data_IF_420009714401
#
_entry.id   IF_420009714401
#
_cell.length_a   1.000
_cell.length_b   1.000
_cell.length_c   1.000
_cell.angle_alpha   90.00
_cell.angle_beta   90.00
_cell.angle_gamma   90.00
#
_symmetry.space_group_name_H-M   'P 1'
#
loop_
_entity.id
_entity.type
_entity.pdbx_description
1 polymer ?
#
# COMPACT_ATOMS: atom_id res chain seq x y z
N UNK A 1 10.46 3.98 9.13
CA UNK A 1 10.16 4.59 8.17
C UNK A 1 11.40 4.73 7.01
N UNK A 2 10.33 5.17 5.57
CA UNK A 2 11.25 6.16 5.10
C UNK A 2 11.72 7.41 5.30
N UNK A 3 12.58 7.80 4.49
CA UNK A 3 13.00 9.29 5.01
C UNK A 3 12.50 10.35 3.65
N UNK A 4 12.69 9.75 2.73
CA UNK A 4 11.63 10.54 1.51
C UNK A 4 10.50 11.03 2.13
N UNK A 5 10.42 12.36 1.02
CA UNK A 5 8.92 12.60 1.20
C UNK A 5 7.61 11.51 0.57
N UNK A 6 6.55 11.51 1.34
CA UNK A 6 5.86 10.52 0.46
C UNK A 6 4.36 9.70 1.57
N UNK A 7 3.30 9.82 0.67
CA UNK A 7 2.11 9.15 1.70
C UNK A 7 2.50 8.13 2.21
N UNK A 8 2.10 7.82 3.62
CA UNK A 8 1.81 6.51 3.87
C UNK A 8 0.37 6.15 4.04
N UNK A 9 -0.03 4.77 3.53
CA UNK A 9 -0.94 4.22 3.21
C UNK A 9 -1.03 3.39 4.96
N UNK A 10 -1.54 3.97 5.82
CA UNK A 10 -1.05 3.23 7.36
C UNK A 10 -2.37 2.29 7.55
N UNK A 11 -3.47 2.45 7.25
CA UNK A 11 -4.53 0.97 7.00
C UNK A 11 -5.60 1.35 6.07
N UNK A 12 -6.48 0.37 5.45
CA UNK A 12 -7.17 0.19 4.45
C UNK A 12 -7.70 -1.52 4.93
N UNK A 13 -8.85 -1.18 4.95
CA UNK A 13 -9.99 -2.36 5.85
C UNK A 13 -11.38 -1.68 4.59
N UNK A 14 -11.97 -2.88 4.33
CA UNK A 14 -13.14 -3.73 3.82
C UNK A 14 -13.83 -4.49 5.42
N UNK A 15 -15.02 -4.36 5.35
CA UNK A 15 -15.95 -4.71 6.14
C UNK A 15 -15.96 -6.07 5.47
N UNK A 16 -16.22 -7.36 6.45
CA UNK A 16 -15.59 -8.79 6.38
C UNK A 16 -17.01 -9.33 5.76
N UNK A 17 -17.98 -8.43 5.53
CA UNK A 17 -19.67 -9.00 4.93
C UNK A 17 -19.36 -8.33 3.27
N UNK A 18 -18.55 -7.49 3.25
CA UNK A 18 -17.98 -6.79 1.95
C UNK A 18 -17.05 -7.10 0.80
N UNK A 19 -16.13 -8.22 1.49
CA UNK A 19 -14.63 -8.38 0.80
C UNK A 19 -15.30 -9.31 -0.61
N UNK A 20 -14.14 -9.46 -1.18
CA UNK A 20 -14.32 -10.47 -2.16
C UNK A 20 -14.64 -9.87 -3.61
N UNK A 21 -15.44 -8.58 -3.10
CA UNK A 21 -15.92 -8.02 -4.40
C UNK A 21 -15.52 -6.78 -4.95
N UNK A 22 -14.03 -6.57 -4.64
CA UNK A 22 -13.40 -5.30 -5.29
C UNK A 22 -13.53 -3.95 -4.44
N UNK A 23 -14.17 -4.01 -3.81
CA UNK A 23 -13.91 -2.62 -2.68
C UNK A 23 -12.67 -2.12 -2.49
N UNK A 24 -12.03 -2.99 -2.22
CA UNK A 24 -10.70 -2.75 -1.20
C UNK A 24 -9.71 -2.12 -2.62
N UNK A 25 -9.92 -3.24 -3.82
CA UNK A 25 -9.29 -2.52 -5.10
C UNK A 25 -9.45 -1.01 -5.33
N UNK A 26 -10.86 -0.56 -5.50
CA UNK A 26 -11.58 0.57 -5.51
C UNK A 26 -11.12 1.64 -4.34
N UNK A 27 -10.96 1.57 -3.65
CA UNK A 27 -10.73 2.28 -2.64
C UNK A 27 -9.64 2.50 -2.89
N UNK A 28 -8.42 1.60 -2.98
CA UNK A 28 -6.69 2.13 -3.27
C UNK A 28 -6.88 2.90 -4.67
N UNK A 29 -7.24 2.36 -5.44
CA UNK A 29 -7.26 3.38 -6.71
C UNK A 29 -7.24 4.68 -6.95
N UNK A 30 -8.74 5.28 -6.08
CA UNK A 30 -9.33 6.28 -5.31
C UNK A 30 -7.73 7.01 -4.62
N UNK A 31 -7.12 6.44 -3.74
CA UNK A 31 -6.15 6.66 -3.05
C UNK A 31 -4.78 7.15 -3.95
N UNK A 32 -4.57 6.58 -4.83
CA UNK A 32 -4.01 6.58 -5.61
C UNK A 32 -3.55 7.24 -6.55
N UNK A 33 -4.90 7.71 -7.40
CA UNK A 33 -5.05 8.60 -8.04
C UNK A 33 -5.33 10.40 -7.33
N UNK A 34 -5.49 10.35 -6.19
CA UNK A 34 -5.32 11.44 -5.34
C UNK A 34 -3.15 12.04 -5.24
N UNK A 35 -2.56 10.27 -4.76
CA UNK A 35 -1.48 11.14 -4.67
C UNK A 35 -0.64 10.99 -6.01
N UNK A 36 -0.67 10.46 -7.75
CA UNK A 36 -0.37 10.42 -8.46
C UNK A 36 -1.27 12.03 -8.84
N UNK A 37 -2.10 12.80 -8.71
CA UNK A 37 -2.25 14.07 -9.00
C UNK A 37 -1.25 15.19 -7.61
N UNK A 38 -0.74 14.38 -6.83
CA UNK A 38 0.02 15.35 -6.06
C UNK A 38 1.68 15.31 -6.77
N UNK A 39 1.93 14.42 -7.23
CA UNK A 39 2.99 13.78 -8.29
C UNK A 39 4.33 13.41 -6.33
N UNK A 40 3.53 12.77 -5.73
CA UNK A 40 4.56 12.32 -4.59
C UNK A 40 4.12 10.56 -4.60
N UNK A 41 5.12 9.81 -4.31
CA UNK A 41 5.70 8.48 -3.93
C UNK A 41 4.64 8.03 -2.61
N UNK A 42 4.61 6.82 -2.31
CA UNK A 42 3.73 6.09 -1.17
C UNK A 42 4.46 4.80 -0.74
N UNK A 43 4.15 4.84 0.55
CA UNK A 43 4.83 3.51 1.46
C UNK A 43 3.41 2.76 1.95
N UNK A 44 3.71 1.78 2.18
CA UNK A 44 2.73 0.96 3.16
C UNK A 44 3.64 -0.21 3.63
N UNK A 45 3.08 -0.82 4.62
CA UNK A 45 3.61 -1.82 5.49
C UNK A 45 2.35 -2.91 5.26
N UNK A 46 2.81 -3.99 4.24
CA UNK A 46 1.80 -5.59 3.80
C UNK A 46 2.17 -6.57 4.60
N UNK A 47 1.00 -6.27 5.85
CA UNK A 47 0.78 -7.62 7.28
C UNK A 47 0.74 -8.73 6.86
N UNK A 48 -0.38 -8.91 5.41
CA UNK A 48 -0.98 -9.78 4.99
C UNK A 48 -0.12 -10.18 3.48
N UNK A 49 0.16 -11.05 2.96
CA UNK A 49 1.01 -11.95 1.86
C UNK A 49 -0.21 -11.76 1.04
N UNK A 50 -1.05 -12.34 0.93
CA UNK A 50 -2.44 -12.15 0.24
C UNK A 50 -2.81 -10.93 -0.52
N UNK A 51 -2.35 -9.58 -0.15
CA UNK A 51 -2.24 -8.42 -0.56
C UNK A 51 -1.43 -8.04 -1.25
N UNK A 52 -0.55 -8.95 -1.51
CA UNK A 52 0.92 -8.30 -2.30
C UNK A 52 0.75 -8.00 -3.83
N UNK A 53 -0.02 -9.31 -4.67
CA UNK A 53 -0.35 -8.87 -6.00
C UNK A 53 -1.52 -7.79 -5.76
N UNK A 54 -2.23 -7.23 -5.27
CA UNK A 54 -2.94 -6.14 -5.05
C UNK A 54 -2.63 -4.84 -5.07
N UNK A 55 -1.46 -4.61 -4.19
CA UNK A 55 -0.16 -3.50 -4.10
C UNK A 55 0.58 -3.31 -5.15
N UNK A 56 1.06 -4.80 -5.75
CA UNK A 56 2.05 -5.16 -7.11
C UNK A 56 1.38 -3.99 -8.34
N UNK A 57 -0.21 -4.55 -8.79
CA UNK A 57 -0.57 -3.99 -9.28
C UNK A 57 -1.22 -2.43 -9.72
N UNK A 58 -0.82 -1.91 -8.19
CA UNK A 58 -1.33 -0.21 -7.82
C UNK A 58 0.18 0.34 -8.23
N UNK A 59 1.22 -0.17 -8.39
CA UNK A 59 2.52 0.12 -8.67
C UNK A 59 3.52 -0.16 -7.54
N UNK A 60 3.18 -0.85 -6.26
CA UNK A 60 3.95 -0.84 -5.25
C UNK A 60 4.93 -1.57 -5.43
N UNK A 61 6.27 -1.35 -5.24
CA UNK A 61 7.30 -2.89 -5.27
C UNK A 61 7.69 -3.28 -3.87
N UNK A 62 8.09 -4.31 -3.16
CA UNK A 62 8.20 -4.73 -1.91
C UNK A 62 9.93 -4.52 -2.22
N UNK A 63 10.39 -3.31 -0.65
CA UNK A 63 11.84 -3.42 -0.48
C UNK A 63 12.30 -4.02 0.35
N UNK A 64 11.47 -4.34 1.60
CA UNK A 64 12.40 -4.77 3.03
C UNK A 64 11.17 -5.42 3.61
N UNK A 65 11.65 -6.85 4.33
CA UNK A 65 10.86 -7.81 5.13
C UNK A 65 11.41 -6.85 6.44
N UNK A 66 10.23 -6.87 7.06
CA UNK A 66 10.65 -5.87 8.87
C UNK A 66 9.57 -7.17 9.56
N UNK A 67 10.26 -7.75 10.55
CA UNK A 67 9.80 -8.58 11.58
C UNK A 67 9.55 -7.97 13.24
N UNK A 68 8.63 -7.25 13.40
CA UNK A 68 8.89 -7.01 14.83
C UNK A 68 8.46 -7.76 15.85
N UNK A 69 9.16 -7.74 17.03
CA UNK A 69 8.83 -8.16 18.14
C UNK A 69 7.33 -8.32 18.27
N UNK A 70 6.48 -9.94 18.40
CA UNK A 70 5.36 -9.92 19.07
C UNK A 70 4.32 -9.86 17.53
N UNK A 71 4.42 -9.19 16.65
CA UNK A 71 3.66 -8.90 15.33
C UNK A 71 4.05 -9.65 14.34
N UNK A 72 3.40 -9.93 13.01
CA UNK A 72 3.40 -10.66 11.73
C UNK A 72 4.81 -9.93 11.09
N UNK A 73 5.13 -10.58 10.84
CA UNK A 73 6.13 -9.86 9.55
C UNK A 73 5.24 -8.81 8.51
N UNK A 74 5.93 -8.13 8.59
CA UNK A 74 5.47 -7.21 7.35
C UNK A 74 6.52 -6.86 6.05
N UNK A 75 5.84 -7.14 5.02
CA UNK A 75 6.54 -6.40 3.71
C UNK A 75 6.55 -4.84 3.67
N UNK A 76 7.74 -4.02 4.01
CA UNK A 76 7.35 -2.35 3.15
C UNK A 76 7.62 -2.80 1.96
N UNK A 77 6.23 -2.03 1.09
CA UNK A 77 6.50 -1.86 -0.07
C UNK A 77 6.72 -0.13 -0.15
N UNK A 78 7.08 0.10 -1.43
CA UNK A 78 7.56 1.83 -2.06
C UNK A 78 6.72 1.45 -3.53
N UNK A 79 6.12 3.02 -3.91
CA UNK A 79 5.30 3.13 -5.42
C UNK A 79 6.56 4.53 -5.12
N UNK A 80 7.09 4.35 -6.09
CA UNK A 80 7.77 5.67 -6.94
C UNK A 80 6.58 7.22 -7.43
N UNK A 81 6.85 8.23 -6.85
CA UNK A 81 6.44 9.39 -7.58
C UNK A 81 5.82 9.02 -8.91
N UNK A 82 4.77 8.90 -9.78
CA UNK A 82 4.74 9.50 -11.36
C UNK A 82 4.83 10.96 -11.20
N UNK A 83 5.96 11.79 -11.70
CA UNK A 83 6.14 12.42 -12.86
C UNK A 83 5.18 12.94 -13.61
N UNK A 84 4.45 14.12 -13.80
CA UNK A 84 3.89 14.73 -14.99
C UNK A 84 3.87 14.06 -16.43
#
# INVERSE_FOLDING_TARGET
HPHERHYYLAFIAVAPRLQGIGLGGAILESCIAKIDAAHEAAYLENSNPKNTRLYERMGFVARKSISPPGAPPLIAMWRPARLP
#
